data_IF_343606341434
#
_entry.id   IF_343606341434
#
_cell.length_a   1.000
_cell.length_b   1.000
_cell.length_c   1.000
_cell.angle_alpha   90.00
_cell.angle_beta   90.00
_cell.angle_gamma   90.00
#
_symmetry.space_group_name_H-M   'P 1'
#
loop_
_entity.id
_entity.type
_entity.pdbx_description
1 polymer ?
#
# COMPACT_ATOMS: atom_id res chain seq x y z
N UNK A 1 50.80 32.22 -9.07
CA UNK A 1 50.74 30.48 -9.71
C UNK A 1 49.60 29.24 -9.18
N UNK A 2 48.90 29.82 -8.03
CA UNK A 2 47.99 28.80 -7.38
C UNK A 2 46.82 28.93 -7.69
N UNK A 3 46.39 29.90 -8.47
CA UNK A 3 44.90 29.85 -9.09
C UNK A 3 44.42 29.19 -10.13
N UNK A 4 45.24 29.03 -10.91
CA UNK A 4 45.40 28.15 -12.30
C UNK A 4 45.22 26.90 -12.11
N UNK A 5 45.53 25.95 -10.96
CA UNK A 5 44.99 24.78 -11.15
C UNK A 5 44.01 24.33 -10.05
N UNK A 6 43.74 25.35 -9.24
CA UNK A 6 42.01 24.73 -8.86
C UNK A 6 40.87 25.10 -9.57
N UNK A 7 40.89 25.77 -10.71
CA UNK A 7 40.03 25.60 -12.09
C UNK A 7 40.11 24.57 -13.00
N UNK A 8 41.37 23.98 -12.58
CA UNK A 8 41.45 22.52 -13.94
C UNK A 8 40.49 21.67 -12.71
N UNK A 9 40.91 21.18 -11.80
CA UNK A 9 40.63 20.44 -10.94
C UNK A 9 39.03 20.28 -10.68
N UNK A 10 38.47 21.60 -10.61
CA UNK A 10 36.68 21.97 -10.27
C UNK A 10 36.32 21.32 -12.16
N UNK A 11 36.51 21.86 -12.93
CA UNK A 11 36.39 21.33 -14.20
C UNK A 11 36.45 20.04 -14.51
N UNK A 12 37.69 19.30 -14.56
CA UNK A 12 37.57 17.83 -14.15
C UNK A 12 36.59 16.96 -13.40
N UNK A 13 36.54 17.44 -12.36
CA UNK A 13 35.49 17.19 -11.35
C UNK A 13 34.16 17.02 -12.31
N UNK A 14 33.60 18.24 -12.53
CA UNK A 14 32.18 18.46 -13.45
C UNK A 14 31.87 17.41 -14.34
N UNK A 15 32.74 17.61 -15.42
CA UNK A 15 33.13 16.92 -16.84
C UNK A 15 33.18 14.79 -16.57
N UNK A 16 33.67 14.59 -15.23
CA UNK A 16 33.72 13.25 -14.60
C UNK A 16 32.43 13.09 -14.02
N UNK A 17 31.85 13.79 -13.41
CA UNK A 17 30.70 13.72 -12.40
C UNK A 17 28.96 13.62 -13.81
N UNK A 18 29.23 14.60 -14.54
CA UNK A 18 28.69 14.58 -15.94
C UNK A 18 28.71 13.00 -16.77
N UNK A 19 29.80 13.00 -17.61
CA UNK A 19 30.24 11.34 -17.65
C UNK A 19 29.97 10.08 -16.52
N UNK A 20 29.64 10.19 -15.42
CA UNK A 20 29.19 9.32 -15.22
C UNK A 20 27.31 9.11 -14.83
N UNK A 21 26.85 10.53 -14.68
CA UNK A 21 25.69 10.59 -14.70
C UNK A 21 24.93 9.97 -15.76
N UNK A 22 25.59 10.39 -17.36
CA UNK A 22 25.39 10.34 -18.59
C UNK A 22 25.14 8.43 -18.70
N UNK A 23 26.60 7.66 -18.38
CA UNK A 23 27.25 6.70 -18.47
C UNK A 23 26.15 5.53 -17.32
N UNK A 24 25.75 6.20 -16.67
CA UNK A 24 24.66 5.43 -15.53
C UNK A 24 23.10 5.66 -15.88
N UNK A 25 22.55 6.71 -17.08
CA UNK A 25 21.13 6.86 -18.00
C UNK A 25 21.45 5.95 -19.08
N UNK A 26 22.54 5.61 -19.77
CA UNK A 26 22.70 5.20 -20.27
C UNK A 26 22.38 3.80 -20.36
N UNK A 27 23.14 3.18 -19.54
CA UNK A 27 23.02 1.53 -18.94
C UNK A 27 21.41 1.31 -18.60
N UNK A 28 20.76 2.71 -17.93
CA UNK A 28 19.89 2.31 -17.35
C UNK A 28 18.45 2.02 -18.87
N UNK A 29 18.24 2.90 -19.62
CA UNK A 29 18.17 3.20 -20.98
C UNK A 29 18.19 1.57 -21.84
N UNK A 30 19.49 1.09 -21.76
CA UNK A 30 19.57 0.08 -22.26
C UNK A 30 18.70 -1.47 -21.70
N UNK A 31 19.02 -0.90 -19.96
CA UNK A 31 18.38 -2.25 -19.51
C UNK A 31 16.59 -2.09 -19.74
N UNK A 32 16.41 -1.33 -20.07
CA UNK A 32 14.77 -0.84 -20.18
C UNK A 32 14.61 -1.23 -21.24
N UNK A 33 15.21 -1.32 -22.46
CA UNK A 33 15.09 -1.63 -23.92
C UNK A 33 15.01 -3.04 -23.58
N UNK A 34 16.31 -3.83 -22.91
CA UNK A 34 16.17 -5.12 -22.98
C UNK A 34 15.19 -5.81 -22.62
N UNK A 35 14.81 -5.34 -21.15
CA UNK A 35 13.33 -5.77 -20.61
C UNK A 35 12.07 -5.42 -21.40
N UNK A 36 12.10 -4.29 -22.01
CA UNK A 36 10.99 -4.70 -23.13
C UNK A 36 10.94 -5.42 -24.69
N UNK A 37 11.99 -5.54 -25.48
CA UNK A 37 12.31 -6.54 -26.30
C UNK A 37 11.71 -7.97 -25.62
N UNK A 38 12.21 -8.06 -24.50
CA UNK A 38 12.11 -9.63 -23.57
C UNK A 38 10.06 -9.23 -23.78
N UNK A 39 9.45 -8.57 -22.89
CA UNK A 39 7.99 -8.98 -22.95
C UNK A 39 7.34 -8.82 -24.59
N UNK A 40 7.74 -8.05 -25.43
CA UNK A 40 7.68 -7.91 -26.26
C UNK A 40 7.43 -9.23 -27.66
N UNK A 41 8.44 -10.21 -27.15
CA UNK A 41 9.17 -11.33 -27.66
C UNK A 41 7.94 -12.62 -27.41
N UNK A 42 7.56 -12.47 -25.83
CA UNK A 42 7.03 -13.79 -24.91
C UNK A 42 5.83 -13.36 -25.26
N UNK A 43 5.13 -12.28 -25.52
CA UNK A 43 3.92 -11.62 -24.84
C UNK A 43 3.03 -11.09 -25.99
N UNK A 44 1.92 -10.50 -25.94
CA UNK A 44 1.27 -10.44 -27.39
C UNK A 44 0.60 -8.57 -26.83
N UNK A 45 1.70 -8.37 -26.06
CA UNK A 45 1.19 -6.39 -25.77
C UNK A 45 1.36 -5.82 -27.15
N UNK A 46 0.52 -5.00 -27.00
CA UNK A 46 0.39 -3.71 -28.00
C UNK A 46 1.62 -2.91 -27.55
N UNK A 47 2.64 -2.81 -27.95
CA UNK A 47 3.37 -1.72 -27.82
C UNK A 47 3.05 -0.76 -28.74
N UNK A 48 3.07 0.14 -28.29
CA UNK A 48 2.95 1.61 -28.90
C UNK A 48 4.75 1.99 -28.63
N UNK A 49 5.11 2.36 -29.84
CA UNK A 49 6.58 2.59 -29.84
C UNK A 49 7.01 3.07 -29.05
N UNK A 50 6.40 3.99 -28.06
CA UNK A 50 7.13 5.36 -27.67
C UNK A 50 6.76 5.11 -25.82
N UNK A 51 5.98 4.39 -25.11
CA UNK A 51 6.01 4.34 -23.86
C UNK A 51 5.62 3.08 -23.38
N UNK A 52 5.96 2.84 -22.99
CA UNK A 52 5.54 1.36 -21.81
C UNK A 52 5.81 2.29 -20.34
N UNK A 53 4.10 2.36 -19.48
CA UNK A 53 4.10 3.00 -18.55
C UNK A 53 4.41 2.09 -17.42
N UNK A 54 4.76 0.63 -17.83
CA UNK A 54 4.82 0.10 -16.22
C UNK A 54 6.82 -0.16 -16.19
N UNK A 55 7.28 -0.72 -16.95
CA UNK A 55 8.83 -0.94 -17.55
C UNK A 55 10.06 -0.41 -16.71
N UNK A 56 9.43 1.20 -17.10
CA UNK A 56 10.36 2.00 -16.20
C UNK A 56 10.16 2.37 -14.52
N UNK A 57 9.04 1.02 -13.73
CA UNK A 57 8.62 0.79 -12.80
C UNK A 57 9.22 -0.41 -11.93
N UNK A 58 9.47 -0.99 -12.98
CA UNK A 58 10.00 -2.08 -12.29
C UNK A 58 11.33 -2.16 -11.18
N UNK A 59 12.26 -1.67 -11.05
CA UNK A 59 12.97 -1.25 -10.69
C UNK A 59 12.52 -1.18 -9.29
N UNK A 60 12.39 -0.15 -9.21
CA UNK A 60 10.95 0.27 -8.06
C UNK A 60 10.41 -1.02 -7.35
N UNK A 61 9.45 -1.21 -8.03
CA UNK A 61 8.86 -2.62 -7.65
C UNK A 61 9.60 -4.16 -7.39
N UNK A 62 10.48 -4.15 -7.90
CA UNK A 62 12.09 -4.82 -7.44
C UNK A 62 12.56 -4.92 -6.14
N UNK A 63 12.64 -3.64 -5.90
CA UNK A 63 13.06 -2.56 -4.30
C UNK A 63 12.24 -3.39 -3.71
N UNK A 64 10.46 -2.54 -3.30
CA UNK A 64 9.87 -2.56 -2.29
C UNK A 64 9.32 -3.99 -2.49
N UNK A 65 8.60 -4.39 -3.40
CA UNK A 65 8.06 -5.59 -3.15
C UNK A 65 8.94 -6.77 -3.14
N UNK A 66 10.11 -6.68 -3.93
CA UNK A 66 11.31 -8.04 -3.62
C UNK A 66 11.32 -8.90 -2.63
N UNK A 67 11.48 -8.37 -1.29
CA UNK A 67 10.94 -8.72 0.39
C UNK A 67 9.80 -10.08 0.24
N UNK A 68 8.72 -9.80 -0.99
CA UNK A 68 7.96 -10.36 -0.37
C UNK A 68 7.81 -11.92 -1.69
N UNK A 69 8.85 -11.36 -1.97
CA UNK A 69 8.97 -13.01 -3.18
C UNK A 69 9.15 -14.14 -2.63
N UNK A 70 8.23 -15.09 -2.92
CA UNK A 70 8.02 -16.26 -2.97
C UNK A 70 7.56 -16.35 -1.44
N UNK A 71 7.24 -15.41 -0.78
CA UNK A 71 6.05 -15.95 0.33
C UNK A 71 4.80 -16.36 0.10
N UNK A 72 4.58 -17.57 0.83
CA UNK A 72 3.03 -18.01 0.85
C UNK A 72 2.21 -17.03 1.19
N UNK A 73 0.89 -17.60 0.52
CA UNK A 73 -0.20 -16.82 0.67
C UNK A 73 -0.13 -15.33 0.19
N UNK A 74 0.56 -14.97 -0.02
CA UNK A 74 0.43 -13.17 -1.10
C UNK A 74 -0.57 -12.90 -2.19
N UNK A 75 -1.39 -12.29 -1.90
CA UNK A 75 -2.26 -11.80 -2.15
C UNK A 75 -2.08 -10.21 -3.11
N UNK A 76 -2.68 -10.35 -4.23
CA UNK A 76 -2.15 -9.26 -5.31
C UNK A 76 -3.57 -8.52 -5.90
N UNK A 77 -4.05 -7.37 -5.79
CA UNK A 77 -4.94 -7.46 -6.20
C UNK A 77 -4.78 -5.89 -7.47
N UNK A 78 -4.85 -6.09 -8.58
CA UNK A 78 -5.20 -4.87 -9.27
C UNK A 78 -6.05 -4.22 -9.77
N UNK A 79 -6.25 -3.07 -10.15
CA UNK A 79 -7.50 -2.24 -10.60
C UNK A 79 -6.70 -1.66 -11.70
N UNK A 80 -7.36 -1.98 -13.40
CA UNK A 80 -7.01 -1.83 -14.83
C UNK A 80 -5.58 -2.78 -15.02
N UNK A 81 -6.11 -3.81 -14.90
CA UNK A 81 -5.20 -4.56 -15.75
C UNK A 81 -4.95 -4.53 -17.05
N UNK A 82 -5.64 -3.57 -17.81
CA UNK A 82 -5.09 -3.88 -19.13
C UNK A 82 -5.15 -4.83 -20.26
N UNK A 83 -3.81 -4.94 -20.38
CA UNK A 83 -3.48 -6.36 -21.29
C UNK A 83 -2.36 -7.40 -20.04
N UNK A 84 -2.15 -6.82 -19.23
CA UNK A 84 -1.70 -7.83 -17.90
C UNK A 84 -0.20 -7.47 -17.65
N UNK A 85 0.46 -6.49 -18.09
CA UNK A 85 1.70 -5.90 -18.60
C UNK A 85 2.54 -6.34 -16.89
N UNK A 86 1.84 -5.33 -15.85
CA UNK A 86 2.14 -5.24 -14.65
C UNK A 86 1.43 -7.00 -13.67
N UNK A 87 0.47 -7.45 -14.15
CA UNK A 87 -0.17 -8.18 -13.07
C UNK A 87 0.63 -9.22 -13.65
N UNK A 88 1.99 -9.58 -14.92
CA UNK A 88 2.65 -10.66 -15.27
C UNK A 88 3.39 -10.96 -14.69
N UNK A 89 4.19 -9.60 -14.76
CA UNK A 89 5.74 -9.18 -14.16
C UNK A 89 5.52 -9.65 -12.73
N UNK A 90 4.97 -9.34 -11.94
CA UNK A 90 4.27 -9.58 -10.40
C UNK A 90 4.11 -11.38 -10.56
N UNK A 91 3.24 -12.05 -10.96
CA UNK A 91 3.12 -13.46 -10.99
C UNK A 91 4.38 -14.29 -11.09
N UNK A 92 5.53 -13.47 -12.36
CA UNK A 92 6.91 -14.22 -12.27
C UNK A 92 7.62 -13.54 -11.91
N UNK A 93 7.70 -12.45 -11.02
CA UNK A 93 8.78 -12.00 -9.99
C UNK A 93 8.22 -12.02 -8.79
N UNK A 94 7.04 -12.22 -8.33
CA UNK A 94 7.14 -12.14 -6.78
C UNK A 94 6.09 -12.85 -6.35
N UNK A 95 5.14 -13.26 -6.72
CA UNK A 95 4.17 -14.35 -6.68
C UNK A 95 4.29 -15.79 -6.83
N UNK A 96 5.93 -16.02 -6.43
CA UNK A 96 6.42 -17.41 -7.19
C UNK A 96 5.93 -18.52 -6.29
N UNK A 97 5.33 -17.94 -4.86
CA UNK A 97 4.61 -19.28 -4.12
C UNK A 97 3.48 -19.94 -4.76
N UNK A 98 3.34 -21.14 -4.83
CA UNK A 98 1.88 -21.47 -4.90
C UNK A 98 0.80 -20.85 -4.80
N UNK A 99 0.58 -20.94 -3.36
CA UNK A 99 -0.13 -20.48 -2.96
C UNK A 99 -0.48 -19.11 -2.84
N UNK A 100 0.47 -18.43 -3.59
CA UNK A 100 -0.26 -16.78 -3.87
C UNK A 100 -0.67 -16.62 -5.42
N UNK A 101 -1.50 -15.52 -4.94
CA UNK A 101 -2.70 -15.12 -5.67
C UNK A 101 -2.36 -13.70 -6.21
N UNK A 102 -3.03 -13.53 -7.32
CA UNK A 102 -3.83 -12.77 -7.90
C UNK A 102 -5.27 -12.09 -8.34
N UNK A 103 -5.36 -11.20 -8.47
CA UNK A 103 -7.07 -10.65 -7.92
C UNK A 103 -7.02 -9.57 -9.40
N UNK A 104 -7.28 -9.06 -10.32
CA UNK A 104 -7.57 -8.01 -11.81
C UNK A 104 -9.09 -7.83 -11.88
N UNK A 105 -9.00 -6.39 -11.90
CA UNK A 105 -10.55 -5.81 -11.93
C UNK A 105 -10.01 -4.99 -13.16
N UNK A 106 -10.71 -5.05 -14.58
CA UNK A 106 -11.25 -4.24 -15.51
C UNK A 106 -12.48 -4.25 -16.02
N UNK A 107 -12.70 -3.25 -16.58
CA UNK A 107 -14.17 -2.90 -17.26
C UNK A 107 -13.74 -3.71 -18.91
N UNK A 108 -12.40 -3.64 -19.49
CA UNK A 108 -12.07 -4.56 -20.92
C UNK A 108 -12.99 -3.11 -21.70
N UNK A 109 -12.64 -2.32 -21.86
CA UNK A 109 -13.72 -1.26 -22.88
C UNK A 109 -14.17 -1.80 -23.87
N UNK A 110 -15.56 -2.18 -24.40
CA UNK A 110 -15.79 -2.40 -25.68
C UNK A 110 -15.33 -2.21 -27.03
N UNK A 111 -14.64 -2.39 -27.81
CA UNK A 111 -14.18 -2.54 -29.44
C UNK A 111 -12.68 -2.49 -28.73
N UNK A 112 -12.26 -2.82 -27.66
CA UNK A 112 -10.75 -3.06 -27.70
C UNK A 112 -10.24 -4.34 -27.21
N UNK A 113 -9.02 -4.96 -28.33
CA UNK A 113 -8.75 -6.23 -27.95
C UNK A 113 -8.10 -6.85 -26.58
N UNK A 114 -8.49 -5.64 -25.13
CA UNK A 114 -7.79 -5.40 -24.36
C UNK A 114 -8.07 -7.03 -23.59
N UNK A 115 -9.12 -7.71 -23.58
CA UNK A 115 -9.44 -8.26 -22.49
C UNK A 115 -8.65 -10.25 -23.48
N UNK A 116 -8.96 -10.09 -24.66
CA UNK A 116 -8.67 -10.86 -25.10
C UNK A 116 -6.58 -11.27 -25.30
N UNK A 117 -5.70 -10.13 -25.11
CA UNK A 117 -4.25 -10.52 -24.66
C UNK A 117 -4.29 -10.65 -23.71
N UNK A 118 -5.06 -9.66 -22.52
CA UNK A 118 -5.10 -10.37 -21.35
C UNK A 118 -5.01 -11.56 -20.69
N UNK A 119 -6.19 -12.63 -21.32
CA UNK A 119 -6.02 -13.75 -20.94
C UNK A 119 -5.24 -14.57 -22.11
N UNK A 120 -5.03 -14.03 -23.10
CA UNK A 120 -3.72 -14.77 -23.79
C UNK A 120 -2.45 -14.40 -23.43
N UNK A 121 -2.06 -13.61 -22.57
CA UNK A 121 -0.86 -13.59 -21.95
C UNK A 121 -0.54 -14.19 -20.31
N UNK A 122 -1.65 -14.10 -19.84
CA UNK A 122 -1.94 -15.26 -18.72
C UNK A 122 -1.89 -16.38 -18.79
N UNK A 123 -1.91 -17.01 -20.06
CA UNK A 123 -1.64 -18.02 -20.37
C UNK A 123 -0.29 -18.61 -21.40
N UNK A 124 -0.05 -17.77 -21.32
CA UNK A 124 1.59 -17.48 -22.25
C UNK A 124 2.64 -17.91 -20.74
N UNK A 125 1.96 -16.78 -19.63
CA UNK A 125 2.99 -16.92 -19.06
C UNK A 125 3.19 -18.36 -17.69
N UNK A 126 1.89 -19.10 -17.83
CA UNK A 126 2.06 -20.23 -17.52
C UNK A 126 1.13 -20.33 -16.03
N UNK A 127 0.71 -18.78 -15.53
CA UNK A 127 0.44 -18.83 -14.66
C UNK A 127 -1.44 -18.51 -14.33
N UNK A 128 -1.64 -18.49 -15.48
CA UNK A 128 -3.64 -18.28 -15.39
C UNK A 128 -4.29 -18.82 -13.76
N UNK A 129 -3.90 -19.91 -13.63
CA UNK A 129 -4.57 -20.76 -12.77
C UNK A 129 -4.58 -19.80 -11.22
N UNK A 130 -3.12 -18.91 -11.21
CA UNK A 130 -2.99 -18.26 -10.07
C UNK A 130 -3.97 -17.10 -9.92
N UNK A 131 -4.55 -16.35 -10.84
CA UNK A 131 -5.27 -15.05 -11.44
C UNK A 131 -6.82 -15.26 -11.64
N UNK A 132 -7.71 -14.83 -10.87
CA UNK A 132 -8.89 -14.61 -10.63
C UNK A 132 -9.49 -13.01 -11.32
N UNK A 133 -9.94 -12.98 -12.29
CA UNK A 133 -10.42 -11.88 -13.49
C UNK A 133 -12.27 -11.59 -12.81
N UNK A 134 -12.13 -10.14 -12.32
CA UNK A 134 -13.58 -9.50 -12.47
C UNK A 134 -14.02 -8.63 -13.45
N UNK A 135 -14.96 -8.28 -14.49
CA UNK A 135 -14.72 -7.55 -15.21
C UNK A 135 -16.37 -6.71 -14.75
N UNK A 136 -16.02 -4.94 -14.89
CA UNK A 136 -16.49 -4.10 -14.48
C UNK A 136 -15.83 -3.30 -13.86
N UNK A 137 -16.86 -2.13 -13.45
CA UNK A 137 -16.25 -0.74 -12.55
C UNK A 137 -15.74 -1.24 -11.36
N UNK A 138 -14.58 -0.85 -11.01
CA UNK A 138 -13.84 -1.06 -9.92
C UNK A 138 -14.54 -0.49 -8.96
N UNK A 139 -15.29 0.61 -8.70
CA UNK A 139 -16.22 1.00 -7.49
C UNK A 139 -17.32 0.00 -6.62
N UNK A 140 -17.32 -0.62 -7.82
CA UNK A 140 -19.15 -1.85 -7.74
C UNK A 140 -17.95 -3.09 -7.08
N UNK A 141 -17.20 -3.62 -7.81
CA UNK A 141 -16.37 -4.88 -7.54
C UNK A 141 -15.57 -4.81 -6.61
N UNK A 142 -14.93 -4.00 -5.90
CA UNK A 142 -14.27 -3.15 -4.66
C UNK A 142 -15.26 -3.75 -3.64
N UNK A 143 -15.84 -3.72 -3.36
CA UNK A 143 -17.05 -3.78 -2.56
C UNK A 143 -17.62 -5.22 -2.12
N UNK A 144 -17.10 -5.86 -3.42
CA UNK A 144 -17.45 -7.61 -3.13
C UNK A 144 -16.27 -8.57 -3.06
N UNK A 145 -15.02 -7.44 -2.49
CA UNK A 145 -14.00 -8.15 -2.08
C UNK A 145 -14.00 -8.38 -0.44
N UNK A 146 -13.72 -8.95 0.18
CA UNK A 146 -12.84 -9.27 1.63
C UNK A 146 -11.62 -8.42 2.32
N UNK A 147 -12.47 -7.88 3.31
CA UNK A 147 -11.62 -7.05 3.90
C UNK A 147 -10.72 -7.60 4.70
N UNK A 148 -9.46 -6.73 4.65
CA UNK A 148 -8.02 -6.91 4.95
C UNK A 148 -7.21 -8.40 4.63
N UNK A 149 -7.88 -8.74 3.00
CA UNK A 149 -7.46 -9.69 2.22
C UNK A 149 -6.18 -9.72 1.65
N UNK A 150 -5.77 -8.48 1.26
CA UNK A 150 -4.37 -8.13 -0.07
C UNK A 150 -3.35 -7.68 0.76
N UNK A 151 -2.19 -8.18 0.01
CA UNK A 151 -0.99 -7.84 0.64
C UNK A 151 -0.58 -7.11 -0.65
N UNK A 152 -1.30 -6.39 -1.50
CA UNK A 152 -0.23 -5.79 -2.30
C UNK A 152 -1.43 -5.46 -2.95
N UNK A 153 -1.42 -3.92 -3.19
CA UNK A 153 -3.17 -3.63 -4.09
C UNK A 153 -2.26 -2.40 -5.00
N UNK A 154 -3.02 -2.37 -6.13
CA UNK A 154 -2.56 -1.66 -7.58
C UNK A 154 -3.22 -0.97 -7.48
N UNK A 155 -3.42 0.70 -8.31
CA UNK A 155 -4.61 1.76 -8.26
C UNK A 155 -4.24 2.01 -10.12
N UNK A 156 -4.24 1.64 -11.08
CA UNK A 156 -3.72 1.79 -12.04
C UNK A 156 -5.23 1.79 -13.19
N UNK A 157 -6.53 2.03 -12.73
CA UNK A 157 -7.72 2.09 -13.22
C UNK A 157 -8.25 3.57 -14.27
N UNK A 158 -8.98 4.16 -13.46
CA UNK A 158 -9.31 5.62 -13.88
C UNK A 158 -8.02 6.58 -13.59
N UNK A 159 -8.34 7.75 -14.34
CA UNK A 159 -6.84 8.88 -14.56
C UNK A 159 -7.71 9.77 -13.70
N UNK A 160 -8.98 9.93 -13.44
CA UNK A 160 -9.53 11.31 -12.87
C UNK A 160 -9.16 11.17 -11.56
N UNK A 161 -9.03 12.22 -10.81
CA UNK A 161 -8.93 12.54 -9.18
C UNK A 161 -10.36 11.62 -8.60
N UNK A 162 -11.30 11.79 -9.29
CA UNK A 162 -12.82 11.14 -8.65
C UNK A 162 -12.70 9.78 -8.32
N UNK A 163 -11.95 9.42 -9.37
CA UNK A 163 -11.71 7.53 -9.51
C UNK A 163 -10.92 7.32 -8.74
N UNK A 164 -9.51 7.70 -8.96
CA UNK A 164 -8.60 7.57 -8.01
C UNK A 164 -9.08 7.25 -6.65
N UNK A 165 -9.22 8.40 -6.36
CA UNK A 165 -9.97 8.79 -4.72
C UNK A 165 -11.04 7.54 -4.43
N UNK A 166 -12.17 7.41 -5.07
CA UNK A 166 -12.80 6.57 -4.75
C UNK A 166 -12.11 4.35 -4.70
N UNK A 167 -11.12 4.96 -5.51
CA UNK A 167 -10.69 3.31 -5.93
C UNK A 167 -9.51 2.94 -4.64
N UNK A 168 -8.66 4.41 -4.46
CA UNK A 168 -7.90 4.60 -3.03
C UNK A 168 -8.89 4.13 -1.96
N UNK A 169 -9.56 4.76 -1.62
CA UNK A 169 -10.31 4.41 -0.53
C UNK A 169 -11.08 3.08 -0.45
N UNK A 170 -12.07 2.72 -1.21
CA UNK A 170 -12.77 0.98 -1.18
C UNK A 170 -11.33 0.39 -1.42
N UNK A 171 -10.15 0.47 -1.38
CA UNK A 171 -8.69 -0.34 -1.45
C UNK A 171 -8.20 -0.58 -0.44
N UNK A 172 -8.39 0.51 0.91
CA UNK A 172 -7.78 0.97 1.98
C UNK A 172 -8.37 -0.18 2.90
N UNK A 173 -9.76 -0.35 2.99
CA UNK A 173 -10.17 -1.24 3.61
C UNK A 173 -9.90 -3.03 3.18
N UNK A 174 -9.54 -3.18 2.19
CA UNK A 174 -9.40 -4.29 1.45
C UNK A 174 -7.71 -4.94 1.93
N UNK A 175 -6.86 -3.84 1.87
CA UNK A 175 -5.45 -3.61 1.97
C UNK A 175 -5.40 -4.43 3.86
N UNK A 176 -4.40 -5.43 3.97
CA UNK A 176 -3.70 -5.84 5.03
C UNK A 176 -3.03 -4.68 5.72
N UNK A 177 -2.95 -4.99 7.13
CA UNK A 177 -1.84 -3.92 7.98
C UNK A 177 -0.80 -4.39 7.58
N UNK A 178 0.24 -3.94 7.22
CA UNK A 178 1.43 -3.78 6.89
C UNK A 178 1.61 -4.05 5.26
N UNK A 179 0.60 -3.92 4.11
CA UNK A 179 0.50 -4.30 3.04
C UNK A 179 0.89 -2.89 2.26
N UNK A 180 1.00 -3.27 1.08
CA UNK A 180 1.54 -1.76 0.49
C UNK A 180 0.09 -1.40 -0.81
N UNK A 181 0.03 -0.50 -0.63
CA UNK A 181 -0.54 0.31 -1.98
C UNK A 181 0.22 1.47 -3.02
N UNK A 182 -0.27 0.88 -4.20
CA UNK A 182 0.60 1.49 -5.58
C UNK A 182 -0.30 2.11 -5.99
N UNK A 183 -0.02 3.35 -6.35
CA UNK A 183 -0.70 4.40 -6.92
C UNK A 183 -0.25 4.71 -8.45
N UNK A 184 -0.74 4.30 -9.51
CA UNK A 184 -0.28 5.49 -10.74
C UNK A 184 -0.02 6.39 -10.98
N UNK A 185 0.22 6.84 -12.13
CA UNK A 185 0.46 8.28 -12.72
C UNK A 185 0.39 9.60 -11.89
N UNK A 186 1.02 9.45 -10.38
CA UNK A 186 0.93 10.45 -9.48
C UNK A 186 1.57 11.59 -10.07
N UNK A 187 2.78 11.85 -11.27
CA UNK A 187 3.22 12.76 -11.98
C UNK A 187 2.29 12.82 -13.07
N UNK A 188 2.02 12.19 -13.48
CA UNK A 188 1.12 12.51 -15.00
C UNK A 188 0.71 13.29 -15.30
N UNK A 189 1.11 14.06 -16.35
CA UNK A 189 0.43 15.50 -16.61
C UNK A 189 -0.05 15.45 -18.05
N UNK A 190 -1.64 15.15 -18.11
CA UNK A 190 -2.06 14.86 -18.94
C UNK A 190 -2.25 16.62 -19.14
N UNK A 191 -2.13 17.73 -20.33
CA UNK A 191 -2.28 19.19 -20.58
C UNK A 191 -3.70 19.78 -20.80
N UNK A 192 -4.09 18.73 -21.47
CA UNK A 192 -5.28 18.91 -21.72
C UNK A 192 -6.76 18.15 -20.61
N UNK A 193 -6.07 17.70 -19.49
CA UNK A 193 -6.83 17.90 -18.11
C UNK A 193 -6.48 19.01 -16.76
N UNK A 194 -7.46 19.58 -16.62
CA UNK A 194 -7.14 20.70 -15.28
C UNK A 194 -6.42 20.06 -14.46
N UNK A 195 -5.48 20.94 -13.57
CA UNK A 195 -4.90 20.19 -12.37
C UNK A 195 -5.50 19.37 -11.03
N UNK A 196 -6.88 20.35 -10.69
CA UNK A 196 -7.91 19.52 -10.04
C UNK A 196 -8.45 18.50 -10.62
N UNK A 197 -8.85 17.75 -11.74
CA UNK A 197 -8.73 16.53 -12.29
C UNK A 197 -7.79 15.56 -12.37
N UNK A 198 -6.95 15.85 -11.84
CA UNK A 198 -5.28 14.89 -12.49
C UNK A 198 -5.38 14.17 -11.11
N UNK A 199 -4.93 12.65 -11.15
CA UNK A 199 -4.59 11.58 -10.33
C UNK A 199 -3.94 12.19 -8.81
N UNK A 200 -2.80 12.69 -8.63
CA UNK A 200 -1.72 13.81 -7.97
C UNK A 200 -2.86 14.42 -6.66
N UNK A 201 -3.88 14.83 -7.35
CA UNK A 201 -5.11 15.56 -6.17
C UNK A 201 -5.83 14.62 -5.58
N UNK A 202 -6.14 13.55 -5.74
CA UNK A 202 -6.74 13.02 -5.40
C UNK A 202 -6.00 11.43 -4.35
N UNK A 203 -4.68 11.10 -4.55
CA UNK A 203 -3.63 10.98 -4.10
C UNK A 203 -2.52 11.66 -2.84
N UNK A 204 -2.64 12.65 -3.17
CA UNK A 204 -2.39 14.06 -1.85
C UNK A 204 -3.46 13.86 -1.27
N UNK A 205 -4.15 13.87 -1.39
CA UNK A 205 -5.76 14.06 -0.18
C UNK A 205 -6.10 13.09 0.22
N UNK A 206 -5.57 11.42 -0.51
CA UNK A 206 -5.84 10.48 0.43
C UNK A 206 -4.80 10.02 1.33
N UNK A 207 -3.23 10.61 1.06
CA UNK A 207 -2.07 10.70 1.97
C UNK A 207 -2.10 11.23 3.10
N UNK A 208 -2.81 12.75 2.83
CA UNK A 208 -3.20 13.60 3.78
C UNK A 208 -4.04 13.78 5.00
N UNK A 209 -5.46 12.49 4.13
CA UNK A 209 -6.23 11.97 5.08
C UNK A 209 -5.92 10.47 6.15
N UNK A 210 -5.20 9.99 5.52
CA UNK A 210 -4.29 8.37 5.85
C UNK A 210 -3.13 8.63 6.57
N UNK A 211 -2.77 10.01 6.80
CA UNK A 211 -1.10 10.24 7.28
C UNK A 211 -0.54 9.40 8.71
N UNK A 212 -1.47 9.51 9.70
CA UNK A 212 -1.44 8.60 10.93
C UNK A 212 -0.97 7.25 10.41
N UNK A 213 -2.20 6.47 9.50
CA UNK A 213 -2.39 5.19 8.85
C UNK A 213 -1.58 4.78 8.13
N UNK A 214 -0.75 5.08 7.64
CA UNK A 214 0.81 4.88 6.38
C UNK A 214 1.58 5.72 6.40
N UNK A 215 2.92 4.98 6.09
CA UNK A 215 3.83 5.45 5.63
C UNK A 215 4.20 5.76 4.27
N UNK A 216 4.58 6.33 3.73
CA UNK A 216 5.05 6.86 1.80
C UNK A 216 6.45 6.17 1.91
N UNK A 217 6.79 5.28 1.15
CA UNK A 217 8.03 4.07 0.89
C UNK A 217 7.81 4.68 -0.02
N UNK A 218 7.40 5.47 -1.34
CA UNK A 218 8.88 5.62 -2.50
C UNK A 218 7.46 6.92 -2.87
N UNK A 219 8.02 8.19 -3.71
CA UNK A 219 7.48 9.47 -4.23
C UNK A 219 7.99 9.23 -5.57
N UNK A 220 7.62 9.31 -6.91
CA UNK A 220 8.29 9.31 -8.17
C UNK A 220 6.79 9.20 -9.21
N UNK A 221 6.71 8.83 -10.27
CA UNK A 221 6.07 8.62 -11.12
C UNK A 221 4.74 7.80 -11.16
N UNK A 222 5.36 6.85 -9.85
CA UNK A 222 4.19 6.09 -8.70
C UNK A 222 4.06 6.43 -7.93
N UNK A 223 3.10 6.42 -6.73
CA UNK A 223 2.96 6.62 -5.24
C UNK A 223 3.10 5.11 -4.79
N UNK A 224 4.09 5.25 -3.50
CA UNK A 224 3.35 4.37 -3.17
C UNK A 224 3.35 3.81 -1.50
N UNK A 225 2.64 3.71 -0.63
CA UNK A 225 2.49 3.82 0.55
C UNK A 225 2.16 2.73 1.07
N UNK A 226 3.19 2.33 2.65
CA UNK A 226 2.86 0.97 3.00
C UNK A 226 1.41 1.14 4.04
N UNK A 227 0.71 0.52 4.26
CA UNK A 227 -0.18 0.36 5.44
C UNK A 227 0.52 0.50 6.94
N UNK A 228 0.49 0.86 7.94
CA UNK A 228 0.91 0.45 9.44
C UNK A 228 0.30 -0.86 10.05
N UNK A 229 1.22 -0.96 11.10
CA UNK A 229 1.03 -2.55 11.65
C UNK A 229 0.36 -2.21 12.98
N UNK A 230 -1.31 -2.54 13.16
CA UNK A 230 -1.74 -1.73 14.63
C UNK A 230 -2.32 -0.71 14.80
N UNK A 231 -2.41 0.01 13.28
CA UNK A 231 -3.21 0.96 13.08
C UNK A 231 -4.68 0.65 12.81
N UNK A 232 -5.80 0.69 13.41
CA UNK A 232 -7.04 -0.08 12.98
C UNK A 232 -7.99 1.04 12.30
N UNK A 233 -8.24 0.90 10.59
CA UNK A 233 -9.19 1.26 10.25
C UNK A 233 -10.19 0.71 10.40
N UNK A 234 -10.45 0.12 10.97
CA UNK A 234 -11.80 -1.24 11.23
C UNK A 234 -13.19 -0.39 10.94
N UNK A 235 -13.30 1.09 11.43
CA UNK A 235 -14.52 1.70 11.23
C UNK A 235 -14.70 3.07 10.04
N UNK A 236 -15.32 2.84 8.59
CA UNK A 236 -15.54 4.13 7.77
C UNK A 236 -16.45 5.13 8.47
N UNK A 237 -16.23 4.91 9.65
CA UNK A 237 -17.36 6.38 10.70
C UNK A 237 -16.54 6.91 11.45
N UNK A 238 -16.22 8.29 11.39
CA UNK A 238 -15.46 9.30 12.49
C UNK A 238 -17.19 9.75 12.91
N UNK A 239 -16.83 9.70 14.28
CA UNK A 239 -15.83 9.88 15.42
C UNK A 239 -15.75 8.82 16.27
N UNK A 240 -15.62 7.33 16.10
CA UNK A 240 -15.42 6.29 16.27
C UNK A 240 -13.68 6.23 16.66
N UNK A 241 -12.73 6.87 17.56
CA UNK A 241 -11.21 6.37 17.63
C UNK A 241 -11.40 4.67 17.75
N UNK A 242 -10.54 4.05 17.11
CA UNK A 242 -9.56 2.42 16.94
C UNK A 242 -8.36 3.38 17.68
N UNK A 243 -8.53 2.34 18.98
CA UNK A 243 -7.27 3.22 20.04
C UNK A 243 -5.93 1.57 20.48
N UNK A 244 -5.17 1.78 19.67
CA UNK A 244 -4.31 0.49 19.94
C UNK A 244 -3.93 0.11 21.83
N UNK A 245 -4.04 -0.95 22.30
CA UNK A 245 -3.94 -1.71 23.26
C UNK A 245 -3.34 -3.14 23.33
N UNK A 246 -2.45 -2.72 23.61
CA UNK A 246 -1.74 -3.90 23.64
C UNK A 246 -1.93 -4.85 21.66
N UNK A 247 -1.77 -6.01 21.79
CA UNK A 247 -2.25 -6.72 20.64
C UNK A 247 -4.18 -6.51 20.57
N UNK A 248 -4.54 -5.89 21.15
CA UNK A 248 -6.22 -5.33 21.26
C UNK A 248 -6.26 -3.92 20.60
N UNK A 249 -7.71 -4.10 19.96
CA UNK A 249 -8.05 -2.72 19.93
C UNK A 249 -9.29 -1.83 20.58
N UNK A 250 -9.49 -1.41 21.25
CA UNK A 250 -10.24 -0.55 22.13
C UNK A 250 -11.13 0.54 21.13
N UNK A 251 -12.28 0.29 20.70
CA UNK A 251 -13.07 0.58 20.02
C UNK A 251 -14.37 1.95 20.79
N UNK A 252 -14.00 3.42 20.94
CA UNK A 252 -14.18 4.04 20.81
C UNK A 252 -16.14 4.79 20.56
N UNK A 253 -17.12 4.29 21.57
CA UNK A 253 -18.62 4.23 20.41
C UNK A 253 -18.94 5.78 20.94
N UNK A 254 -18.74 6.52 19.82
CA UNK A 254 -19.63 8.47 20.52
C UNK A 254 -21.24 8.50 20.24
N UNK A 255 -21.86 7.20 19.71
CA UNK A 255 -23.00 7.32 19.72
C UNK A 255 -24.14 6.03 20.91
N UNK A 256 -23.62 6.17 21.82
CA UNK A 256 -24.11 5.51 23.25
C UNK A 256 -24.17 3.96 23.40
N UNK A 257 -23.45 3.45 22.33
CA UNK A 257 -23.14 2.26 22.82
C UNK A 257 -21.59 2.05 23.44
N UNK A 258 -21.84 0.58 24.17
CA UNK A 258 -20.61 0.52 25.43
C UNK A 258 -19.22 0.37 23.93
N UNK A 259 -18.25 1.03 24.75
CA UNK A 259 -17.06 1.38 24.38
C UNK A 259 -16.38 -0.32 24.15
N UNK A 260 -16.04 -0.86 23.42
CA UNK A 260 -15.79 -2.64 23.27
C UNK A 260 -14.40 -2.74 22.54
N UNK A 261 -13.43 -3.53 23.37
CA UNK A 261 -12.16 -3.88 23.33
C UNK A 261 -12.13 -5.35 21.95
N UNK A 262 -11.78 -5.39 21.38
CA UNK A 262 -11.29 -6.89 20.07
C UNK A 262 -9.68 -7.16 19.86
N UNK A 263 -9.63 -8.02 19.76
CA UNK A 263 -8.23 -8.71 19.28
C UNK A 263 -7.90 -8.57 18.21
N UNK A 264 -6.85 -8.42 17.59
CA UNK A 264 -6.85 -7.77 16.17
C UNK A 264 -6.93 -9.08 15.46
N UNK A 265 -6.76 -10.42 15.89
CA UNK A 265 -7.47 -11.18 15.03
C UNK A 265 -8.64 -11.81 14.94
N UNK A 266 -9.24 -11.46 15.94
CA UNK A 266 -10.95 -11.42 15.81
C UNK A 266 -11.26 -10.27 16.45
N UNK A 267 -11.70 -9.53 14.98
CA UNK A 267 -12.97 -8.37 14.85
C UNK A 267 -13.92 -8.48 15.02
N UNK A 268 -14.39 -10.07 15.27
CA UNK A 268 -16.17 -10.24 15.40
C UNK A 268 -16.84 -10.16 16.69
N UNK A 269 -15.85 -10.93 17.94
CA UNK A 269 -16.01 -11.18 18.89
C UNK A 269 -15.13 -10.08 20.23
N UNK A 270 -15.98 -8.79 20.68
CA UNK A 270 -15.73 -8.24 21.97
C UNK A 270 -15.18 -9.38 22.89
N UNK A 271 -14.42 -8.68 23.46
CA UNK A 271 -14.06 -8.89 25.09
C UNK A 271 -14.89 -8.63 25.52
N UNK A 272 -15.08 -9.62 26.52
CA UNK A 272 -15.96 -9.27 27.97
C UNK A 272 -15.26 -8.33 28.76
N UNK A 273 -15.76 -6.94 29.06
CA UNK A 273 -14.87 -6.09 30.23
C UNK A 273 -16.15 -6.25 31.09
N UNK A 274 -15.22 -5.73 32.44
CA UNK A 274 -15.97 -4.97 33.36
C UNK A 274 -16.36 -3.95 33.10
N UNK A 275 -17.06 -2.81 33.99
CA UNK A 275 -17.05 -1.61 34.22
C UNK A 275 -15.93 -0.74 34.60
N UNK A 276 -15.14 -1.13 35.45
CA UNK A 276 -13.99 -1.27 35.93
C UNK A 276 -12.78 -1.32 35.22
N UNK A 277 -12.59 -2.67 34.67
CA UNK A 277 -11.75 -2.90 33.39
C UNK A 277 -11.54 -1.39 32.26
N UNK A 278 -13.02 -1.14 31.50
CA UNK A 278 -13.34 -0.20 30.60
C UNK A 278 -12.63 1.23 30.80
N UNK A 279 -13.11 1.69 32.28
CA UNK A 279 -12.43 2.74 32.83
C UNK A 279 -10.96 3.01 33.12
N UNK A 280 -10.42 1.82 33.23
CA UNK A 280 -8.95 2.10 33.01
C UNK A 280 -8.59 1.59 31.61
N UNK A 281 -8.96 0.91 30.83
CA UNK A 281 -8.52 0.79 29.64
C UNK A 281 -8.70 2.42 29.46
N UNK A 282 -9.93 2.91 29.02
CA UNK A 282 -9.98 4.38 28.68
C UNK A 282 -9.22 5.19 29.78
N UNK A 283 -8.71 5.49 30.83
CA UNK A 283 -7.56 5.86 31.44
C UNK A 283 -5.88 6.02 30.53
N UNK A 284 -5.52 4.14 30.23
CA UNK A 284 -4.32 4.06 29.59
C UNK A 284 -4.74 5.19 28.31
N UNK A 285 -5.48 4.53 27.24
CA UNK A 285 -6.07 5.13 25.77
C UNK A 285 -5.85 6.72 25.82
N UNK A 286 -6.36 7.79 26.48
CA UNK A 286 -6.23 8.99 26.81
C UNK A 286 -4.80 9.53 26.36
N UNK A 287 -3.54 9.38 26.57
CA UNK A 287 -2.21 9.70 26.17
C UNK A 287 -2.29 9.37 24.71
N UNK A 288 -3.06 8.74 23.69
CA UNK A 288 -2.96 8.42 22.34
C UNK A 288 -3.51 9.08 21.84
N UNK A 289 -4.95 9.65 22.60
CA UNK A 289 -6.01 10.98 22.12
C UNK A 289 -4.91 11.93 22.12
N UNK A 290 -4.14 12.62 23.07
CA UNK A 290 -3.50 13.55 22.97
C UNK A 290 -2.10 13.60 21.87
N UNK A 291 -1.77 12.60 21.17
CA UNK A 291 -0.96 12.53 19.48
C UNK A 291 0.16 11.78 20.34
N UNK A 292 -0.07 10.85 21.01
CA UNK A 292 1.56 9.67 21.35
C UNK A 292 0.74 8.65 20.12
N UNK A 293 2.10 8.12 20.25
CA UNK A 293 2.13 6.93 19.02
C UNK A 293 1.33 5.46 19.61
N UNK A 294 2.19 5.27 20.98
CA UNK A 294 1.44 4.45 22.38
C UNK A 294 0.68 4.60 23.25
N UNK A 295 -0.02 4.43 23.86
CA UNK A 295 -0.27 4.44 25.29
C UNK A 295 0.64 4.35 26.18
N UNK A 296 0.51 5.41 27.05
CA UNK A 296 1.19 5.20 28.24
C UNK A 296 1.09 4.66 29.46
N UNK A 297 1.73 3.87 30.16
CA UNK A 297 1.27 2.63 31.43
C UNK A 297 2.17 3.69 32.19
N UNK A 298 1.42 4.56 33.02
CA UNK A 298 2.17 5.30 34.22
C UNK A 298 2.46 3.94 35.35
N UNK A 299 3.42 4.46 36.44
CA UNK A 299 3.73 4.20 37.62
C UNK A 299 2.17 3.39 38.35
N UNK A 300 1.65 3.90 38.68
CA UNK A 300 0.27 4.19 39.25
C UNK A 300 -0.58 2.88 38.43
N UNK A 301 -0.86 3.08 36.76
CA UNK A 301 -1.20 1.93 36.19
C UNK A 301 -0.92 0.57 36.34
N UNK A 302 0.56 0.46 36.20
CA UNK A 302 1.02 -0.62 36.78
C UNK A 302 1.30 -1.45 38.15
N UNK A 303 0.74 -0.42 38.88
CA UNK A 303 0.40 -1.00 40.09
C UNK A 303 -1.01 -1.18 40.45
N UNK A 304 -1.80 -0.95 39.59
CA UNK A 304 -3.21 -1.66 40.10
C UNK A 304 -3.32 -2.88 39.53
N UNK A 305 -4.32 -3.09 40.51
CA UNK A 305 -4.90 -4.63 40.78
C UNK A 305 -5.58 -5.07 39.44
N UNK A 306 -6.43 -4.13 38.91
CA UNK A 306 -7.49 -4.42 37.87
C UNK A 306 -6.31 -4.64 36.40
N UNK A 307 -5.59 -3.35 36.58
CA UNK A 307 -4.53 -4.02 35.19
C UNK A 307 -3.63 -4.64 35.13
N UNK A 308 -3.12 -5.36 36.16
CA UNK A 308 -2.86 -6.71 36.64
C UNK A 308 -3.30 -8.03 36.66
N UNK A 309 -4.34 -7.99 36.45
CA UNK A 309 -5.59 -9.06 36.47
C UNK A 309 -5.79 -8.92 35.22
N UNK A 310 -6.15 -7.76 34.69
CA UNK A 310 -6.69 -7.77 33.00
C UNK A 310 -5.69 -7.94 31.98
N UNK A 311 -4.25 -7.62 32.65
CA UNK A 311 -3.02 -7.31 31.42
C UNK A 311 -2.81 -10.02 31.76
N UNK A 312 -3.06 -9.80 32.71
CA UNK A 312 -2.56 -11.60 32.79
C UNK A 312 -4.04 -12.15 31.75
N UNK A 313 -5.08 -12.06 32.00
CA UNK A 313 -5.99 -12.16 31.90
C UNK A 313 -6.27 -12.49 30.41
N UNK A 314 -5.93 -11.09 29.80
CA UNK A 314 -5.73 -11.16 28.48
C UNK A 314 -3.99 -11.49 27.67
N UNK A 315 -3.72 -11.46 28.68
CA UNK A 315 -2.07 -12.04 27.78
C UNK A 315 -1.42 -11.16 27.22
N UNK A 316 -1.84 -9.60 27.72
CA UNK A 316 -1.33 -8.47 27.14
C UNK A 316 0.45 -8.56 26.49
N UNK A 317 0.79 -8.14 25.21
CA UNK A 317 1.29 -7.61 24.25
C UNK A 317 2.43 -6.60 24.90
N UNK A 318 3.17 -5.76 26.17
CA UNK A 318 3.52 -4.67 26.61
C UNK A 318 4.52 -3.80 25.62
N UNK A 319 4.80 -4.81 24.63
CA UNK A 319 5.95 -3.97 23.58
C UNK A 319 4.68 -2.90 23.12
N UNK A 320 3.65 -2.81 23.01
CA UNK A 320 2.35 -2.11 22.21
C UNK A 320 2.35 -0.71 23.31
N UNK A 321 2.73 -0.48 24.39
CA UNK A 321 2.56 0.37 25.29
C UNK A 321 3.83 1.22 25.34
N UNK A 322 3.67 2.52 26.03
CA UNK A 322 5.18 3.45 26.11
C UNK A 322 4.84 3.00 27.61
N UNK A 323 6.11 2.98 28.69
CA UNK A 323 6.48 2.81 29.82
C UNK A 323 6.99 3.99 30.36
N UNK A 324 6.20 4.92 31.22
CA UNK A 324 6.62 5.75 32.07
C UNK A 324 6.54 5.75 33.48
N UNK A 325 8.31 5.49 34.20
CA UNK A 325 9.10 4.49 35.16
C UNK A 325 8.93 6.20 36.31
N UNK A 326 8.22 7.48 36.03
CA UNK A 326 8.52 8.69 36.70
C UNK A 326 6.94 8.25 37.54
#
# INVERSE_FOLDING_TARGET
MKIRHIFILFSISMIFSQTLAAASDTNKEQRLLELHKHYAKEYCFSLDNTFDGFIGQIPTWGKVLGPLKGKPGIHYLEIGVNQGRSAIWVLENILTHPTAKLTGIDLFPEGTDFKEKYFNNLKLSGYAQKATTITGFSQIKLRTLPLNSFDIIYVDGDHRAAGVLADAVLSWDLLKPGGFLIFDDYLWLDKNLPEELRPQLAIDSFITANRNSLEVIHRGYQMIVKKREGFCDCFPVPPMGCIPFGQYIYVWNYWGKQNELYHTQDMKNPVTLSDRERRLIEKVIMSTYFGKAKPILTREILTDNTFIELSKRLNLDMNGFEINKK
#
